data_IF_768061196745
#
_entry.id   IF_768061196745
#
_cell.length_a   1.000
_cell.length_b   1.000
_cell.length_c   1.000
_cell.angle_alpha   90.00
_cell.angle_beta   90.00
_cell.angle_gamma   90.00
#
_symmetry.space_group_name_H-M   'P 1'
#
loop_
_entity.id
_entity.type
_entity.pdbx_description
1 polymer ?
#
# COMPACT_ATOMS: atom_id res chain seq x y z
N UNK A 1 28.60 4.87 5.81
CA UNK A 1 28.62 4.97 7.24
C UNK A 1 30.16 4.49 7.20
N UNK A 2 30.56 5.05 8.12
CA UNK A 2 32.54 4.52 8.76
C UNK A 2 32.34 3.42 9.50
N UNK A 3 31.22 3.58 10.79
CA UNK A 3 31.25 2.44 11.61
C UNK A 3 30.00 1.17 11.51
N UNK A 4 30.25 0.26 11.68
CA UNK A 4 29.21 -0.68 11.66
C UNK A 4 27.57 -0.62 12.47
N UNK A 5 28.24 -0.16 13.86
CA UNK A 5 27.52 0.39 14.57
C UNK A 5 26.84 1.21 14.38
N UNK A 6 26.93 2.35 13.54
CA UNK A 6 26.13 3.65 13.19
C UNK A 6 25.42 3.16 11.77
N UNK A 7 25.53 2.32 11.10
CA UNK A 7 24.98 1.57 9.99
C UNK A 7 23.69 1.06 10.84
N UNK A 8 24.01 0.04 12.05
CA UNK A 8 22.84 -0.76 12.80
C UNK A 8 21.72 0.11 12.76
N UNK A 9 22.81 1.42 14.08
CA UNK A 9 21.29 1.61 14.51
C UNK A 9 20.50 2.79 13.92
N UNK A 10 20.88 3.50 12.58
CA UNK A 10 20.29 4.20 11.59
C UNK A 10 19.64 3.06 11.10
N UNK A 11 19.38 2.01 10.68
CA UNK A 11 18.83 0.87 10.01
C UNK A 11 17.91 0.67 10.96
N UNK A 12 17.94 0.20 12.41
CA UNK A 12 17.03 0.21 13.75
C UNK A 12 15.93 1.31 13.62
N UNK A 13 16.47 2.27 13.54
CA UNK A 13 15.60 3.81 13.67
C UNK A 13 14.68 3.76 12.42
N UNK A 14 15.14 3.01 11.18
CA UNK A 14 14.17 3.41 9.60
C UNK A 14 13.12 2.22 10.56
N UNK A 15 13.56 0.70 10.34
CA UNK A 15 12.61 -0.29 10.90
C UNK A 15 11.50 0.04 11.52
N UNK A 16 11.53 0.91 12.54
CA UNK A 16 11.20 1.22 13.96
C UNK A 16 9.74 2.53 13.45
N UNK A 17 10.60 3.49 12.96
CA UNK A 17 9.89 4.40 12.08
C UNK A 17 9.15 3.99 10.78
N UNK A 18 9.01 2.93 9.98
CA UNK A 18 8.05 2.21 9.23
C UNK A 18 7.30 1.75 9.65
N UNK A 19 7.64 1.11 10.86
CA UNK A 19 6.35 0.20 11.81
C UNK A 19 5.52 0.81 12.17
N UNK A 20 5.93 1.76 13.03
CA UNK A 20 5.32 3.01 13.80
C UNK A 20 3.94 3.87 12.34
N UNK A 21 4.23 4.17 11.17
CA UNK A 21 3.72 4.57 9.80
C UNK A 21 3.02 3.68 9.98
N UNK A 22 3.17 2.76 9.83
CA UNK A 22 2.21 1.11 9.32
C UNK A 22 1.23 1.18 10.42
N UNK A 23 1.36 0.64 11.17
CA UNK A 23 0.35 0.99 12.55
C UNK A 23 -0.35 1.91 12.64
N UNK A 24 -0.24 3.24 12.24
CA UNK A 24 -0.94 4.79 12.24
C UNK A 24 -1.59 4.36 10.74
N UNK A 25 -1.75 3.29 9.37
CA UNK A 25 -2.14 3.40 8.74
C UNK A 25 -3.48 2.73 8.72
N UNK A 26 -3.72 1.96 10.12
CA UNK A 26 -4.77 1.15 10.69
C UNK A 26 -5.90 1.88 11.18
N UNK A 27 -6.58 2.05 10.27
CA UNK A 27 -7.69 3.29 10.59
C UNK A 27 -8.59 2.13 11.51
N UNK A 28 -9.21 3.58 12.60
CA UNK A 28 -10.17 2.91 13.41
C UNK A 28 -11.51 2.31 12.74
N UNK A 29 -11.78 1.35 12.33
CA UNK A 29 -12.70 0.75 12.16
C UNK A 29 -14.13 0.93 12.86
N UNK A 30 -15.32 1.88 12.70
CA UNK A 30 -16.22 2.00 13.28
C UNK A 30 -17.47 1.01 12.71
N UNK A 31 -18.55 0.83 13.44
CA UNK A 31 -19.65 0.18 13.21
C UNK A 31 -20.14 1.22 11.89
N UNK A 32 -20.42 2.45 11.28
CA UNK A 32 -20.18 3.07 10.42
C UNK A 32 -19.58 3.03 8.89
N UNK A 33 -18.41 3.02 9.12
CA UNK A 33 -17.50 2.44 8.48
C UNK A 33 -17.69 1.15 7.47
N UNK A 34 -17.88 0.38 8.79
CA UNK A 34 -18.31 -1.47 8.41
C UNK A 34 -19.27 -1.20 7.19
N UNK A 35 -20.42 -0.24 7.67
CA UNK A 35 -21.49 -0.26 6.69
C UNK A 35 -21.78 0.20 5.67
N UNK A 36 -20.87 1.20 5.57
CA UNK A 36 -20.45 1.86 4.25
C UNK A 36 -19.22 0.68 3.39
N UNK A 37 -18.55 -0.05 3.73
CA UNK A 37 -17.46 -0.80 2.90
C UNK A 37 -18.64 -2.23 2.86
N UNK A 38 -19.45 -2.48 3.10
CA UNK A 38 -20.40 -3.19 3.01
C UNK A 38 -21.51 -3.04 1.76
N UNK A 39 -22.07 -1.52 1.80
CA UNK A 39 -22.49 -0.88 1.01
C UNK A 39 -21.79 -0.80 -0.83
N UNK A 40 -20.38 -0.78 -0.61
CA UNK A 40 -19.66 -0.87 -1.89
C UNK A 40 -19.07 -2.73 -2.17
N UNK A 41 -19.73 -3.60 -1.80
CA UNK A 41 -19.89 -4.99 -2.63
C UNK A 41 -20.45 -4.75 -3.45
N UNK A 42 -21.24 -4.08 -4.03
CA UNK A 42 -21.80 -3.91 -5.17
C UNK A 42 -21.17 -3.77 -6.54
N UNK A 43 -19.99 -3.20 -5.99
CA UNK A 43 -18.92 -2.36 -7.28
C UNK A 43 -17.98 -3.91 -7.37
N UNK A 44 -17.90 -3.73 -8.27
CA UNK A 44 -16.98 -5.13 -9.41
C UNK A 44 -15.79 -4.79 -8.92
N UNK A 45 -14.80 -5.87 -8.19
CA UNK A 45 -13.36 -5.40 -7.67
C UNK A 45 -12.78 -6.24 -9.16
N UNK A 46 -11.34 -6.12 -9.40
CA UNK A 46 -10.89 -6.32 -10.37
C UNK A 46 -9.20 -6.69 -9.62
N UNK A 47 -8.90 -8.00 -9.60
CA UNK A 47 -7.43 -8.39 -9.00
C UNK A 47 -6.79 -8.02 -10.02
N UNK A 48 -5.44 -7.28 -10.13
CA UNK A 48 -4.13 -7.07 -10.72
C UNK A 48 -3.03 -7.77 -10.36
N UNK A 49 -2.17 -8.40 -10.89
CA UNK A 49 -0.65 -8.98 -10.38
C UNK A 49 0.12 -7.91 -11.69
N UNK A 50 1.27 -7.31 -10.54
CA UNK A 50 1.84 -6.57 -11.81
C UNK A 50 3.45 -7.26 -11.25
N UNK A 51 3.80 -7.62 -12.88
CA UNK A 51 5.81 -7.85 -12.49
C UNK A 51 6.03 -7.06 -13.37
N UNK A 52 6.85 -6.35 -13.01
CA UNK A 52 8.14 -5.35 -13.71
C UNK A 52 9.59 -5.09 -13.37
N UNK A 53 9.82 -4.84 -14.55
CA UNK A 53 11.32 -5.11 -14.36
C UNK A 53 12.17 -4.24 -13.45
N UNK A 54 11.70 -2.86 -12.95
CA UNK A 54 12.11 -1.88 -12.18
C UNK A 54 11.13 -1.56 -11.24
N UNK A 55 12.07 -1.19 -10.02
CA UNK A 55 10.84 -1.00 -8.71
C UNK A 55 10.15 0.23 -8.94
N UNK A 56 10.74 1.30 -9.86
CA UNK A 56 10.34 2.52 -9.67
C UNK A 56 9.51 2.45 -10.87
N UNK A 57 8.57 0.95 -11.81
CA UNK A 57 7.48 1.16 -12.62
C UNK A 57 6.34 0.77 -12.52
N UNK A 58 6.69 0.07 -11.21
CA UNK A 58 5.93 -0.65 -10.50
C UNK A 58 5.41 1.10 -9.51
N UNK A 59 5.52 1.07 -8.92
CA UNK A 59 5.15 2.53 -7.95
C UNK A 59 4.92 3.90 -9.24
N UNK A 60 5.07 3.75 -10.40
CA UNK A 60 4.38 4.96 -11.57
C UNK A 60 3.12 4.31 -11.95
N UNK A 61 3.57 3.06 -11.92
CA UNK A 61 1.65 1.94 -12.36
C UNK A 61 0.56 2.39 -11.15
N UNK A 62 1.33 1.80 -9.79
CA UNK A 62 0.08 1.83 -9.16
C UNK A 62 -0.44 3.49 -8.37
N UNK A 63 0.64 4.62 -8.96
CA UNK A 63 0.26 5.98 -9.06
C UNK A 63 -0.95 6.41 -9.72
N UNK A 64 -0.86 6.24 -11.27
CA UNK A 64 -1.57 6.03 -12.22
C UNK A 64 -2.91 5.53 -12.25
N UNK A 65 -2.93 4.31 -11.68
CA UNK A 65 -3.78 3.50 -11.31
C UNK A 65 -4.92 4.20 -10.33
N UNK A 66 -4.17 4.93 -9.11
CA UNK A 66 -5.09 5.55 -8.28
C UNK A 66 -5.56 6.84 -8.73
N UNK A 67 -5.19 7.26 -9.67
CA UNK A 67 -5.62 8.43 -10.23
C UNK A 67 -7.32 7.91 -11.11
N UNK A 68 -6.87 6.68 -11.87
CA UNK A 68 -8.11 6.50 -12.41
C UNK A 68 -9.32 6.91 -11.80
N UNK A 69 -10.44 6.72 -12.40
CA UNK A 69 -11.86 6.91 -11.87
C UNK A 69 -12.50 5.25 -11.23
N UNK A 70 -12.55 5.45 -10.48
CA UNK A 70 -12.87 3.67 -9.94
C UNK A 70 -14.34 3.30 -9.37
N UNK A 71 -15.44 4.57 -9.90
CA UNK A 71 -16.66 4.50 -9.63
C UNK A 71 -17.34 3.18 -9.92
N UNK A 72 -17.05 2.57 -11.18
CA UNK A 72 -18.03 1.55 -11.59
C UNK A 72 -17.08 0.03 -11.23
N UNK A 73 -15.13 0.56 -11.30
CA UNK A 73 -14.59 -1.39 -11.16
C UNK A 73 -13.61 -0.57 -9.91
N UNK A 74 -13.34 -1.44 -8.47
CA UNK A 74 -12.61 -0.89 -7.48
C UNK A 74 -11.15 -2.03 -8.52
N UNK A 75 -10.02 -1.44 -8.26
CA UNK A 75 -8.75 -2.32 -9.13
C UNK A 75 -7.53 -2.65 -7.97
N UNK A 76 -7.69 -3.36 -7.30
CA UNK A 76 -6.53 -4.02 -6.42
C UNK A 76 -5.18 -4.38 -6.73
N UNK A 77 -4.33 -3.96 -6.34
CA UNK A 77 -2.94 -4.68 -7.03
C UNK A 77 -2.29 -5.25 -5.79
N UNK A 78 -2.73 -6.99 -6.53
CA UNK A 78 -2.43 -7.84 -5.14
C UNK A 78 -1.07 -8.92 -4.76
N UNK A 79 -0.34 -8.24 -6.24
CA UNK A 79 1.06 -8.79 -5.86
C UNK A 79 1.96 -7.95 -7.17
N UNK A 80 3.05 -7.35 -6.62
CA UNK A 80 4.17 -6.62 -6.84
C UNK A 80 5.55 -6.93 -7.16
N UNK A 81 5.95 -7.81 -8.27
CA UNK A 81 7.14 -8.48 -8.30
C UNK A 81 7.98 -7.44 -9.17
N UNK A 82 9.64 -7.70 -8.18
CA UNK A 82 10.41 -7.18 -9.74
C UNK A 82 11.03 -8.52 -10.15
#
# INVERSE_FOLDING_TARGET
FEDERDARNLADERALKARIEEQNKVKHVTLETLFEEMSKNELKELNLVVKADAQGTIEALADSIGKMDQSEVRINIIHSAV
#
